data_IF_272130857371
#
_entry.id   IF_272130857371
#
_cell.length_a   1.000
_cell.length_b   1.000
_cell.length_c   1.000
_cell.angle_alpha   90.00
_cell.angle_beta   90.00
_cell.angle_gamma   90.00
#
_symmetry.space_group_name_H-M   'P 1'
#
loop_
_entity.id
_entity.type
_entity.pdbx_description
1 polymer ?
#
# COMPACT_ATOMS: atom_id res chain seq x y z
N UNK A 1 3.88 -13.74 20.92
CA UNK A 1 3.13 -14.10 20.04
C UNK A 1 3.79 -13.13 18.85
N UNK A 2 3.83 -13.55 17.55
CA UNK A 2 4.44 -12.53 16.64
C UNK A 2 4.10 -11.85 15.93
N UNK A 3 4.44 -10.55 16.21
CA UNK A 3 4.07 -9.31 15.80
C UNK A 3 4.06 -9.29 14.25
N UNK A 4 2.72 -8.99 13.31
CA UNK A 4 2.62 -8.43 12.24
C UNK A 4 3.48 -7.69 11.85
N UNK A 5 4.00 -7.51 10.54
CA UNK A 5 5.33 -6.45 9.91
C UNK A 5 3.85 -5.72 8.88
N UNK A 6 4.32 -4.63 9.17
CA UNK A 6 3.66 -3.62 7.89
C UNK A 6 4.96 -2.90 7.30
N UNK A 7 5.12 -3.18 6.27
CA UNK A 7 6.21 -2.53 5.04
C UNK A 7 5.05 -1.28 4.06
N UNK A 8 5.91 -0.16 4.29
CA UNK A 8 5.35 0.93 3.95
C UNK A 8 6.39 1.23 3.08
N UNK A 9 6.32 1.26 1.66
CA UNK A 9 6.50 1.78 0.17
C UNK A 9 6.50 3.41 -0.37
N UNK A 10 7.24 4.01 -0.27
CA UNK A 10 7.29 5.42 -0.71
C UNK A 10 6.99 5.54 -2.49
N UNK A 11 6.67 6.81 -2.79
CA UNK A 11 6.34 7.11 -4.25
C UNK A 11 7.60 7.39 -4.78
N UNK A 12 7.10 8.25 -5.95
CA UNK A 12 8.84 8.41 -6.39
C UNK A 12 9.37 9.55 -6.21
N UNK A 13 8.87 10.68 -5.27
CA UNK A 13 9.06 11.80 -5.40
C UNK A 13 9.54 11.72 -3.90
N UNK A 14 9.14 11.57 -3.10
CA UNK A 14 9.09 10.62 -1.52
C UNK A 14 9.84 9.81 -0.66
N UNK A 15 10.28 9.92 0.34
CA UNK A 15 11.03 9.12 1.02
C UNK A 15 10.63 8.68 1.98
N UNK A 16 11.11 7.71 2.84
CA UNK A 16 10.52 6.66 3.71
C UNK A 16 10.06 7.60 5.43
N UNK A 17 10.43 9.19 5.31
CA UNK A 17 9.33 9.46 5.96
C UNK A 17 8.62 10.91 5.89
N UNK A 18 7.69 10.07 4.62
CA UNK A 18 7.21 10.94 4.41
C UNK A 18 5.87 10.81 4.89
N UNK A 19 5.14 12.24 5.04
CA UNK A 19 3.91 12.26 5.96
C UNK A 19 2.80 11.25 5.97
N UNK A 20 2.23 10.94 4.77
CA UNK A 20 1.19 9.85 5.28
C UNK A 20 2.10 8.70 5.43
N UNK A 21 3.49 8.09 5.04
CA UNK A 21 3.86 7.18 5.95
C UNK A 21 3.68 7.36 7.55
N UNK A 22 4.38 8.46 7.82
CA UNK A 22 4.69 8.94 9.35
C UNK A 22 3.00 8.56 9.92
N UNK A 23 2.36 9.24 9.47
CA UNK A 23 0.95 8.66 10.10
C UNK A 23 0.59 7.52 9.56
N UNK A 24 0.36 6.79 9.28
CA UNK A 24 -0.26 5.59 9.11
C UNK A 24 0.86 4.58 9.68
N UNK A 25 2.32 4.75 10.19
CA UNK A 25 3.16 4.05 10.69
C UNK A 25 2.42 4.37 12.17
N UNK A 26 2.17 5.24 12.77
CA UNK A 26 1.98 5.51 14.11
C UNK A 26 0.41 4.94 14.01
N UNK A 27 -0.31 4.67 13.20
CA UNK A 27 -1.71 4.22 13.55
C UNK A 27 -1.20 2.17 13.32
N UNK A 28 -0.19 1.79 12.69
CA UNK A 28 0.42 0.98 12.67
C UNK A 28 0.61 0.49 13.93
N UNK A 29 1.72 0.85 14.84
CA UNK A 29 2.31 0.38 16.03
C UNK A 29 0.90 0.51 17.08
N UNK A 30 0.18 1.55 17.30
CA UNK A 30 -1.32 1.58 17.70
C UNK A 30 -1.93 0.79 18.12
N UNK A 31 -2.07 0.01 16.57
CA UNK A 31 -2.83 -1.26 16.65
C UNK A 31 -2.04 -2.77 16.82
N UNK A 32 -0.29 -2.41 17.39
CA UNK A 32 0.60 -3.74 17.79
C UNK A 32 0.87 -4.26 16.80
N UNK A 33 0.85 -3.57 15.45
CA UNK A 33 2.25 -4.23 14.40
C UNK A 33 3.18 -3.23 14.26
N UNK A 34 4.32 -3.74 13.48
CA UNK A 34 5.60 -3.36 13.52
C UNK A 34 5.56 -2.61 11.98
N UNK A 35 6.19 -1.74 12.46
CA UNK A 35 6.67 -0.46 11.49
C UNK A 35 7.75 0.00 10.07
N UNK A 36 7.81 -0.99 9.39
CA UNK A 36 9.47 -0.79 8.33
C UNK A 36 8.81 -0.23 7.18
N UNK A 37 10.11 0.97 6.54
CA UNK A 37 9.96 1.28 5.42
C UNK A 37 11.22 1.26 4.71
N UNK A 38 11.43 1.12 3.48
CA UNK A 38 13.15 1.22 3.07
C UNK A 38 12.99 2.77 2.43
N UNK A 39 14.29 3.14 2.19
CA UNK A 39 14.66 4.44 0.97
C UNK A 39 14.79 3.66 -0.03
N UNK A 40 14.01 4.01 -1.28
CA UNK A 40 14.26 4.23 -2.81
C UNK A 40 14.98 5.42 -3.26
N UNK A 41 15.27 6.56 -2.51
CA UNK A 41 15.62 8.00 -3.05
C UNK A 41 16.80 7.75 -4.26
N UNK A 42 17.29 6.85 -3.88
CA UNK A 42 18.63 6.74 -5.04
C UNK A 42 18.17 5.92 -6.38
N UNK A 43 16.53 6.13 -6.49
CA UNK A 43 16.33 4.74 -7.85
C UNK A 43 15.32 5.44 -8.31
N UNK A 44 14.51 5.51 -9.52
CA UNK A 44 12.98 5.38 -9.84
C UNK A 44 12.47 4.35 -11.02
N UNK A 45 13.45 3.30 -10.72
CA UNK A 45 13.11 1.97 -11.44
C UNK A 45 12.31 0.81 -10.76
N UNK A 46 11.18 0.78 -10.80
CA UNK A 46 9.84 0.12 -10.68
C UNK A 46 10.47 -1.50 -10.29
N UNK A 47 11.19 -2.16 -11.56
CA UNK A 47 11.58 -3.42 -11.12
C UNK A 47 12.85 -3.37 -10.03
N UNK A 48 13.51 -2.51 -9.74
CA UNK A 48 15.22 -2.43 -8.46
C UNK A 48 14.36 -2.20 -7.31
N UNK A 49 13.42 -1.40 -7.47
CA UNK A 49 12.77 -1.52 -5.78
C UNK A 49 11.71 -2.76 -5.62
N UNK A 50 11.16 -3.25 -6.92
CA UNK A 50 10.66 -4.08 -6.60
C UNK A 50 11.24 -5.33 -5.89
N UNK A 51 12.45 -5.68 -6.46
CA UNK A 51 13.69 -6.76 -5.86
C UNK A 51 14.10 -6.66 -4.63
N UNK A 52 14.42 -5.05 -4.30
CA UNK A 52 15.10 -4.47 -3.31
C UNK A 52 13.36 -4.86 -1.89
N UNK A 53 12.21 -4.53 -2.66
CA UNK A 53 11.10 -4.94 -1.33
C UNK A 53 11.14 -6.70 -1.29
N UNK A 54 11.01 -7.32 -2.11
CA UNK A 54 11.24 -8.78 -1.72
C UNK A 54 12.35 -9.06 -1.04
N UNK A 55 13.59 -8.56 -1.12
CA UNK A 55 14.85 -9.19 -0.55
C UNK A 55 14.89 -8.43 0.86
N UNK A 56 14.08 -7.73 1.21
CA UNK A 56 14.04 -7.05 2.37
C UNK A 56 12.77 -7.97 3.27
N UNK A 57 11.98 -8.87 2.74
CA UNK A 57 10.77 -9.50 3.11
C UNK A 57 11.26 -10.80 2.89
N UNK A 58 12.33 -11.51 2.39
CA UNK A 58 12.91 -12.51 2.73
C UNK A 58 13.21 -13.25 3.97
N UNK A 59 12.16 -14.19 4.56
CA UNK A 59 12.37 -15.57 5.53
C UNK A 59 11.88 -14.78 6.79
N UNK A 60 11.14 -13.30 6.32
CA UNK A 60 9.75 -13.24 7.35
C UNK A 60 9.04 -14.30 7.25
N UNK A 61 8.14 -14.40 8.48
CA UNK A 61 7.59 -15.82 8.87
C UNK A 61 6.71 -15.24 9.96
N UNK A 62 5.87 -13.86 9.96
CA UNK A 62 4.59 -13.66 9.92
C UNK A 62 3.56 -13.02 8.90
N UNK A 63 2.36 -12.62 9.43
CA UNK A 63 1.48 -11.97 9.05
C UNK A 63 2.04 -10.52 8.28
N UNK A 64 2.40 -10.26 6.78
CA UNK A 64 2.82 -9.31 5.87
C UNK A 64 1.36 -8.46 5.37
N UNK A 65 1.96 -7.03 5.91
CA UNK A 65 0.86 -5.89 5.10
C UNK A 65 1.89 -5.33 4.76
N UNK A 66 1.50 -5.13 3.41
CA UNK A 66 1.87 -3.85 2.25
C UNK A 66 1.31 -2.71 2.40
N UNK A 67 1.75 -1.51 2.53
CA UNK A 67 1.14 0.25 2.16
C UNK A 67 1.88 0.89 1.22
N UNK A 68 1.44 0.77 -0.17
CA UNK A 68 1.98 2.18 -1.05
C UNK A 68 1.26 3.38 -1.56
N UNK A 69 2.28 3.95 -1.50
CA UNK A 69 1.22 4.91 -2.44
C UNK A 69 2.23 5.66 -3.91
N UNK A 70 0.94 6.05 -4.34
CA UNK A 70 1.51 6.69 -6.25
C UNK A 70 2.33 4.90 -6.53
N UNK A 71 3.66 5.66 -7.10
CA UNK A 71 4.83 4.24 -7.76
C UNK A 71 5.06 3.04 -6.51
N UNK A 72 4.61 3.24 -5.14
CA UNK A 72 5.04 2.81 -4.15
C UNK A 72 3.38 1.83 -4.28
N UNK A 73 2.79 2.43 -4.26
CA UNK A 73 1.62 1.87 -4.67
C UNK A 73 1.46 0.60 -5.03
N UNK A 74 1.71 0.46 -6.99
CA UNK A 74 1.94 -0.57 -7.58
C UNK A 74 3.10 -1.51 -7.19
N UNK A 75 3.94 -1.09 -6.31
CA UNK A 75 5.08 -2.23 -5.91
C UNK A 75 4.52 -3.00 -4.94
N UNK A 76 3.68 -2.22 -4.36
CA UNK A 76 2.95 -2.88 -3.11
C UNK A 76 1.70 -3.73 -3.55
N UNK A 77 1.26 -3.22 -4.87
CA UNK A 77 0.25 -4.62 -5.56
C UNK A 77 0.84 -5.60 -5.97
N UNK A 78 1.90 -5.28 -6.70
CA UNK A 78 2.96 -6.20 -7.64
C UNK A 78 3.66 -7.74 -6.88
N UNK A 79 4.13 -6.86 -5.57
CA UNK A 79 4.91 -7.97 -4.39
C UNK A 79 4.25 -8.42 -3.63
N UNK A 80 2.70 -8.26 -3.47
CA UNK A 80 1.78 -8.77 -2.47
C UNK A 80 1.39 -10.33 -3.30
N UNK A 81 1.27 -10.73 -4.06
CA UNK A 81 1.39 -12.45 -4.62
C UNK A 81 2.58 -12.74 -4.48
N UNK A 82 3.98 -12.03 -4.86
CA UNK A 82 5.25 -12.92 -4.66
C UNK A 82 4.96 -13.21 -3.55
N UNK A 83 5.18 -12.24 -2.68
CA UNK A 83 5.24 -12.45 -0.70
C UNK A 83 4.30 -13.35 -0.09
N UNK A 84 3.30 -13.57 -0.99
CA UNK A 84 2.08 -14.17 -0.30
C UNK A 84 1.79 -13.12 1.08
N UNK A 85 1.55 -11.57 0.56
CA UNK A 85 1.12 -10.98 1.73
C UNK A 85 -0.37 -10.86 2.23
N UNK A 86 -0.48 -10.62 3.00
CA UNK A 86 -1.82 -10.94 4.41
C UNK A 86 -2.92 -10.32 3.91
N UNK A 87 -2.25 -8.55 3.46
CA UNK A 87 -3.33 -7.66 3.46
C UNK A 87 -2.54 -6.67 2.25
N UNK A 88 -3.37 -5.41 1.44
CA UNK A 88 -2.14 -4.45 1.02
C UNK A 88 -3.38 -3.31 1.02
N UNK A 89 -3.18 -2.30 1.64
CA UNK A 89 -3.64 -0.69 1.71
C UNK A 89 -2.74 0.03 0.56
N UNK A 90 -3.78 0.76 -0.73
CA UNK A 90 -2.88 1.49 -1.62
C UNK A 90 -3.27 3.15 -1.67
N UNK A 91 -2.71 3.88 -1.78
CA UNK A 91 -2.50 4.95 -1.59
C UNK A 91 -2.86 5.67 -3.34
N UNK A 92 -3.64 6.09 -3.90
CA UNK A 92 -2.88 7.08 -4.92
C UNK A 92 -2.97 5.98 -5.89
N UNK A 93 -2.76 4.69 -6.27
CA UNK A 93 -1.72 3.71 -6.66
C UNK A 93 -1.41 3.93 -7.86
N UNK A 94 -0.49 3.47 -9.22
CA UNK A 94 -0.02 3.71 -10.29
C UNK A 94 -0.15 2.52 -11.17
N UNK A 95 -1.06 2.26 -10.94
CA UNK A 95 -2.11 1.15 -11.58
C UNK A 95 -2.06 1.70 -13.06
N UNK A 96 -2.03 0.28 -14.29
CA UNK A 96 -2.23 0.81 -15.72
C UNK A 96 -1.08 1.95 -16.10
N UNK A 97 -0.16 2.21 -15.52
CA UNK A 97 0.83 3.41 -16.04
C UNK A 97 1.44 3.23 -16.99
N UNK A 98 1.97 3.30 -18.15
CA UNK A 98 2.51 2.72 -19.48
C UNK A 98 4.29 2.29 -18.91
N UNK A 99 5.07 1.55 -19.51
CA UNK A 99 6.19 1.23 -19.07
C UNK A 99 6.54 0.29 -17.34
N UNK A 100 5.35 0.62 -16.63
CA UNK A 100 4.94 -0.55 -15.68
C UNK A 100 5.46 -2.03 -15.93
N UNK A 101 6.04 -2.73 -15.76
CA UNK A 101 6.37 -4.55 -15.53
C UNK A 101 4.75 -5.23 -15.87
N UNK A 102 4.08 -4.76 -15.02
CA UNK A 102 2.38 -5.85 -14.59
C UNK A 102 1.63 -4.49 -14.62
N UNK A 103 0.84 -5.05 -15.59
CA UNK A 103 -0.68 -3.79 -15.20
C UNK A 103 -2.04 -4.34 -14.68
N UNK A 104 -1.94 -5.20 -13.98
CA UNK A 104 -3.41 -6.39 -13.36
C UNK A 104 -1.93 -6.80 -12.05
N UNK A 105 -1.16 -6.60 -11.03
CA UNK A 105 -0.66 -7.30 -10.34
C UNK A 105 -2.10 -8.17 -9.58
N UNK A 106 -1.57 -9.36 -8.90
CA UNK A 106 -2.25 -10.05 -8.21
C UNK A 106 -2.20 -9.82 -6.77
N UNK A 107 -3.98 -9.52 -5.90
CA UNK A 107 -3.38 -8.80 -4.65
C UNK A 107 -5.04 -9.86 -4.34
N UNK A 108 -4.58 -10.03 -2.53
CA UNK A 108 -5.86 -10.74 -2.27
C UNK A 108 -7.16 -9.67 -1.72
N UNK A 109 -7.55 -10.55 -2.53
CA UNK A 109 -9.34 -9.56 -2.90
C UNK A 109 -10.02 -9.25 -1.71
N UNK A 110 -10.43 -10.08 -0.42
CA UNK A 110 -11.03 -9.09 0.20
C UNK A 110 -10.04 -8.93 1.77
N UNK A 111 -9.03 -8.51 1.25
CA UNK A 111 -8.04 -7.81 2.13
C UNK A 111 -6.87 -6.60 1.35
N UNK A 112 -7.68 -6.02 0.57
CA UNK A 112 -6.74 -4.46 -0.44
C UNK A 112 -8.35 -4.00 -0.38
N UNK A 113 -7.41 -2.83 0.22
CA UNK A 113 -8.01 -1.61 0.19
C UNK A 113 -7.47 -0.48 -0.74
N UNK A 114 -8.10 0.67 -1.50
CA UNK A 114 -7.44 1.74 -2.49
C UNK A 114 -8.08 2.77 -2.17
N UNK A 115 -7.18 4.10 -1.70
CA UNK A 115 -7.77 5.59 -1.58
C UNK A 115 -7.24 5.87 -2.75
N UNK A 116 -8.00 7.11 -3.48
CA UNK A 116 -7.84 7.27 -4.27
C UNK A 116 -8.42 8.69 -4.02
N UNK A 117 -7.76 10.21 -4.69
CA UNK A 117 -8.40 11.50 -5.11
C UNK A 117 -9.24 11.56 -6.48
N UNK A 118 -10.29 12.30 -6.21
CA UNK A 118 -10.98 12.78 -7.69
C UNK A 118 -10.49 13.61 -8.28
N UNK A 119 -9.20 14.34 -7.75
CA UNK A 119 -8.80 15.47 -8.19
C UNK A 119 -7.25 15.32 -8.65
N UNK A 120 -6.97 13.84 -9.02
CA UNK A 120 -5.97 12.75 -9.11
C UNK A 120 -5.29 13.28 -10.84
N UNK A 121 -4.67 14.76 -11.16
CA UNK A 121 -4.11 14.77 -12.27
C UNK A 121 -2.91 14.24 -12.78
N UNK A 122 -1.93 13.30 -11.85
CA UNK A 122 -1.08 12.10 -11.99
C UNK A 122 -1.45 10.94 -12.42
N UNK A 123 -2.48 10.19 -12.08
CA UNK A 123 -3.16 8.67 -11.99
C UNK A 123 -4.43 8.99 -12.34
N UNK A 124 -5.28 8.84 -13.21
CA UNK A 124 -6.61 9.09 -13.20
C UNK A 124 -7.19 8.02 -12.36
N UNK A 125 -8.72 8.06 -11.33
CA UNK A 125 -8.90 7.39 -10.39
C UNK A 125 -9.83 6.47 -10.75
N UNK A 126 -10.20 6.48 -12.19
CA UNK A 126 -10.62 5.56 -13.10
C UNK A 126 -9.98 3.77 -12.85
N UNK A 127 -8.74 3.96 -13.33
CA UNK A 127 -7.39 3.49 -13.06
C UNK A 127 -8.10 2.63 -11.52
N UNK A 128 -7.72 2.59 -10.57
CA UNK A 128 -8.26 2.41 -9.65
C UNK A 128 -9.74 1.85 -9.30
N UNK A 129 -10.98 2.83 -10.35
CA UNK A 129 -11.94 2.16 -9.80
C UNK A 129 -11.54 0.74 -11.21
N UNK A 130 -11.74 0.65 -11.76
CA UNK A 130 -11.15 -1.15 -12.75
C UNK A 130 -10.20 -1.91 -12.19
N UNK A 131 -9.50 -1.62 -11.39
CA UNK A 131 -8.63 -2.78 -11.03
C UNK A 131 -9.42 -2.90 -9.77
N UNK A 132 -10.02 -2.22 -8.99
CA UNK A 132 -10.98 -2.34 -7.98
C UNK A 132 -12.19 -2.93 -8.06
N UNK A 133 -12.79 -3.51 -9.40
CA UNK A 133 -13.53 -3.84 -9.96
C UNK A 133 -12.95 -5.69 -10.59
N UNK A 134 -12.22 -5.26 -10.96
CA UNK A 134 -11.40 -6.20 -11.68
C UNK A 134 -10.66 -7.28 -10.34
N UNK A 135 -10.45 -6.94 -9.28
CA UNK A 135 -9.49 -7.65 -8.01
C UNK A 135 -10.90 -7.52 -7.12
N UNK A 136 -12.22 -7.19 -7.01
CA UNK A 136 -13.28 -7.38 -6.20
C UNK A 136 -12.67 -6.70 -4.37
N UNK A 137 -12.05 -5.66 -4.73
CA UNK A 137 -11.17 -4.93 -3.74
C UNK A 137 -11.88 -3.36 -3.58
N UNK A 138 -11.87 -3.24 -2.10
CA UNK A 138 -12.86 -1.93 -1.47
C UNK A 138 -11.82 -0.67 -2.16
N UNK A 139 -12.90 0.41 -2.53
CA UNK A 139 -11.92 1.41 -3.27
C UNK A 139 -13.02 2.40 -2.35
N UNK A 140 -12.59 3.25 -1.92
CA UNK A 140 -12.42 4.82 -1.56
C UNK A 140 -12.24 6.04 -2.42
N UNK A 141 -12.74 6.59 -2.97
CA UNK A 141 -12.45 7.81 -3.61
C UNK A 141 -12.96 9.35 -2.82
N UNK A 142 -11.96 9.96 -2.67
CA UNK A 142 -12.09 11.12 -1.92
C UNK A 142 -11.95 12.73 -2.42
N UNK A 143 -12.15 13.68 -1.49
CA UNK A 143 -12.13 15.18 -2.21
C UNK A 143 -10.59 15.54 -2.02
N UNK A 144 -9.67 15.10 -2.84
CA UNK A 144 -8.26 15.53 -2.76
C UNK A 144 -7.55 14.99 -3.54
N UNK A 145 -6.54 15.50 -4.26
CA UNK A 145 -5.56 15.15 -5.25
C UNK A 145 -4.43 14.12 -5.26
N UNK A 146 -3.30 13.96 -6.12
CA UNK A 146 -2.74 12.78 -6.05
C UNK A 146 -2.04 13.15 -5.17
N UNK A 147 -1.65 14.06 -4.12
CA UNK A 147 -1.16 13.72 -3.08
C UNK A 147 -1.91 13.38 -1.99
N UNK A 148 -3.04 13.13 -1.81
CA UNK A 148 -4.24 12.93 -0.55
C UNK A 148 -3.52 13.94 0.61
N UNK A 149 -2.83 14.66 0.70
CA UNK A 149 -2.23 15.61 1.82
C UNK A 149 -3.24 15.94 2.67
N UNK A 150 -4.17 16.27 2.21
CA UNK A 150 -5.75 17.14 2.94
C UNK A 150 -6.37 15.91 3.60
N UNK A 151 -6.57 14.63 2.88
CA UNK A 151 -7.25 13.29 3.50
C UNK A 151 -6.27 12.61 4.54
N UNK A 152 -5.28 12.65 5.18
CA UNK A 152 -4.00 12.08 6.34
C UNK A 152 -5.18 12.23 6.88
N UNK A 153 -5.81 12.55 7.70
CA UNK A 153 -6.99 11.91 8.54
C UNK A 153 -7.20 11.18 8.44
N UNK A 154 -8.06 11.18 7.07
CA UNK A 154 -9.40 10.31 6.99
C UNK A 154 -8.73 8.69 6.46
N UNK A 155 -7.19 9.30 5.89
CA UNK A 155 -6.67 7.90 5.37
C UNK A 155 -5.83 7.11 7.09
N UNK A 156 -5.71 8.12 8.07
CA UNK A 156 -5.90 7.34 9.23
C UNK A 156 -6.08 6.48 9.64
N UNK A 157 -7.85 7.02 9.74
CA UNK A 157 -9.27 6.89 10.16
C UNK A 157 -9.76 5.06 9.13
N UNK A 158 -9.73 4.95 8.18
CA UNK A 158 -9.47 4.23 7.13
C UNK A 158 -8.48 2.76 7.44
N UNK A 159 -7.59 3.49 7.37
CA UNK A 159 -6.58 2.12 7.96
C UNK A 159 -6.74 1.77 8.70
N UNK A 160 -6.83 2.11 10.18
CA UNK A 160 -6.84 2.19 11.66
C UNK A 160 -8.81 0.45 11.30
N UNK A 161 -9.50 0.78 10.10
CA UNK A 161 -10.59 0.51 10.33
C UNK A 161 -10.30 -1.38 9.81
N UNK A 162 -9.24 -0.50 8.71
CA UNK A 162 -8.79 -1.49 7.31
C UNK A 162 -7.27 -2.60 8.60
N UNK A 163 -7.11 -2.31 9.49
CA UNK A 163 -6.24 -3.07 10.22
C UNK A 163 -7.40 -3.65 11.29
N UNK A 164 -8.47 -3.69 12.08
CA UNK A 164 -9.02 -4.69 12.55
C UNK A 164 -9.99 -5.53 11.94
N UNK A 165 -10.11 -5.34 10.46
CA UNK A 165 -10.93 -6.44 9.46
C UNK A 165 -9.29 -7.13 9.12
N UNK A 166 -8.32 -7.35 9.46
CA UNK A 166 -7.26 -7.92 9.16
C UNK A 166 -6.61 -8.39 9.99
N UNK A 167 -7.07 -8.26 11.02
CA UNK A 167 -6.45 -9.02 12.54
C UNK A 167 -7.15 -10.66 12.56
N UNK A 168 -6.25 -11.36 12.34
CA UNK A 168 -6.24 -12.68 12.53
C UNK A 168 -6.95 -13.40 13.86
N UNK A 169 -8.27 -13.60 14.39
CA UNK A 169 -8.52 -14.31 15.60
C UNK A 169 -7.90 -15.52 15.36
N UNK A 170 -6.92 -15.62 16.46
CA UNK A 170 -6.52 -17.16 16.90
C UNK A 170 -7.59 -17.24 17.30
N UNK A 171 -7.74 -18.80 16.39
CA UNK A 171 -8.91 -19.85 17.59
C UNK A 171 -8.29 -19.96 19.06
N UNK A 172 -9.17 -19.79 20.03
CA UNK A 172 -8.85 -20.02 21.25
C UNK A 172 -8.32 -21.52 21.92
#
# INVERSE_FOLDING_TARGET
MTTGLIHFIHGKESGPTGSKILALAAVARANGWEAASLDYSHTTDPALRLEQLLRACEGHSGPLLLVGSSMGGWLAAEAAGRLGAHAVFLLAPALYMPGYPSQEPDVPANRTEIVHGWADDVIPCEHSIRFARLRACTLHLVQDDHRLNASIPLLCELFGAFLGRCEVSLPV
#
